data_IF_550825332607
#
_entry.id   IF_550825332607
#
_cell.length_a   1.000
_cell.length_b   1.000
_cell.length_c   1.000
_cell.angle_alpha   90.00
_cell.angle_beta   90.00
_cell.angle_gamma   90.00
#
_symmetry.space_group_name_H-M   'P 1'
#
loop_
_entity.id
_entity.type
_entity.pdbx_description
1 polymer ?
#
# COMPACT_ATOMS: atom_id res chain seq x y z
N UNK A 1 -2.96 11.86 8.98
CA UNK A 1 -2.25 12.34 7.69
C UNK A 1 -3.91 12.68 6.74
N UNK A 2 -3.41 13.28 6.12
CA UNK A 2 -4.64 13.84 5.30
C UNK A 2 -4.69 13.88 3.92
N UNK A 3 -3.41 13.67 3.42
CA UNK A 3 -3.15 13.33 1.85
C UNK A 3 -3.52 11.85 1.59
N UNK A 4 -4.63 12.15 0.48
CA UNK A 4 -4.89 10.25 0.01
C UNK A 4 -4.61 10.96 -1.36
N UNK A 5 -5.26 9.64 -2.04
CA UNK A 5 -4.88 9.25 -3.52
C UNK A 5 -5.82 8.11 -3.97
N UNK A 6 -5.96 7.80 -5.17
CA UNK A 6 -6.18 7.04 -6.23
C UNK A 6 -5.26 6.72 -7.18
N UNK A 7 -5.44 5.57 -7.82
CA UNK A 7 -4.57 5.46 -8.77
C UNK A 7 -5.36 5.85 -10.31
N UNK A 8 -5.05 6.11 -11.16
CA UNK A 8 -5.35 6.44 -12.69
C UNK A 8 -5.21 5.08 -13.81
N UNK A 9 -5.43 4.95 -14.92
CA UNK A 9 -5.54 4.06 -16.01
C UNK A 9 -4.24 3.63 -16.14
N UNK A 10 -3.04 4.40 -15.50
CA UNK A 10 -1.60 4.00 -16.24
C UNK A 10 -1.40 3.90 -14.95
N UNK A 11 -1.64 4.35 -13.62
CA UNK A 11 -1.14 3.70 -12.26
C UNK A 11 -0.11 4.80 -11.94
N UNK A 12 -0.40 6.18 -12.47
CA UNK A 12 -0.05 7.42 -11.56
C UNK A 12 -0.68 7.96 -10.21
N UNK A 13 -0.46 8.37 -9.50
CA UNK A 13 -1.15 8.57 -7.91
C UNK A 13 -1.91 10.24 -8.47
N UNK A 14 -3.34 10.22 -8.33
CA UNK A 14 -4.11 11.04 -8.38
C UNK A 14 -4.20 11.66 -6.83
N UNK A 15 -3.39 12.61 -6.06
CA UNK A 15 -3.66 13.29 -4.84
C UNK A 15 -5.06 14.39 -4.75
N UNK A 16 -5.34 14.17 -3.44
CA UNK A 16 -6.70 14.36 -2.90
C UNK A 16 -6.53 14.36 -1.65
N UNK A 17 -7.41 15.69 -1.20
CA UNK A 17 -7.86 15.64 0.59
C UNK A 17 -8.83 14.75 0.74
N UNK A 18 -9.91 14.36 0.00
CA UNK A 18 -11.38 13.95 0.00
C UNK A 18 -11.01 12.27 0.35
N UNK A 19 -11.87 11.65 1.22
CA UNK A 19 -12.17 10.31 1.43
C UNK A 19 -12.61 9.37 0.34
N UNK A 20 -13.38 10.07 -0.27
CA UNK A 20 -13.85 9.36 -1.62
C UNK A 20 -14.20 10.13 -3.29
N UNK A 21 -13.49 9.38 -3.76
CA UNK A 21 -13.38 10.27 -4.88
C UNK A 21 -13.63 9.61 -6.09
N UNK A 22 -14.23 10.14 -7.26
CA UNK A 22 -14.78 9.10 -8.26
C UNK A 22 -15.54 7.81 -7.89
N UNK A 23 -16.19 7.92 -6.99
CA UNK A 23 -16.94 6.91 -6.76
C UNK A 23 -15.99 5.36 -5.60
N UNK A 24 -14.52 6.18 -5.67
CA UNK A 24 -14.09 5.09 -5.02
C UNK A 24 -13.25 5.21 -3.83
N UNK A 25 -13.21 4.79 -2.46
CA UNK A 25 -12.42 4.91 -1.11
C UNK A 25 -10.75 5.25 -1.68
N UNK A 26 -10.64 6.01 -1.08
CA UNK A 26 -8.98 7.08 -1.74
C UNK A 26 -8.36 6.37 -0.45
N UNK A 27 -6.74 5.95 -0.66
CA UNK A 27 -5.75 5.64 0.14
C UNK A 27 -5.10 6.98 0.62
N UNK A 28 -4.36 6.11 1.86
CA UNK A 28 -3.23 7.31 2.51
C UNK A 28 -1.87 7.22 1.30
N UNK A 29 -1.54 8.56 1.01
CA UNK A 29 -0.50 8.52 0.41
C UNK A 29 0.73 8.13 1.46
N UNK A 30 0.70 8.41 2.49
CA UNK A 30 1.69 8.00 3.25
C UNK A 30 1.66 6.70 4.07
N UNK A 31 3.01 5.82 4.12
CA UNK A 31 3.44 4.80 4.53
C UNK A 31 2.74 4.64 5.62
N UNK A 32 2.66 3.46 6.05
CA UNK A 32 2.47 2.90 7.20
C UNK A 32 4.24 3.10 8.19
N UNK A 33 4.17 3.38 9.62
CA UNK A 33 5.01 3.73 10.38
C UNK A 33 5.77 2.62 10.33
N UNK A 34 6.91 2.60 10.57
CA UNK A 34 7.73 2.10 10.86
C UNK A 34 7.90 1.66 12.72
N UNK A 35 8.27 0.21 13.20
CA UNK A 35 7.97 -0.07 14.19
C UNK A 35 9.29 -0.85 14.99
N UNK A 36 10.27 -0.90 15.25
CA UNK A 36 11.34 -2.02 15.55
C UNK A 36 10.84 -3.01 16.38
N UNK A 37 9.80 -2.63 17.50
CA UNK A 37 8.85 -3.98 17.74
C UNK A 37 7.77 -4.56 17.53
N UNK A 38 7.70 -4.87 15.98
CA UNK A 38 6.52 -5.06 15.70
C UNK A 38 6.67 -6.59 15.38
N UNK A 39 5.55 -6.87 16.12
CA UNK A 39 5.41 -8.35 16.15
C UNK A 39 4.98 -9.15 15.13
N UNK A 40 4.25 -8.60 14.75
CA UNK A 40 3.50 -8.85 13.75
C UNK A 40 4.06 -9.04 11.86
N UNK A 41 5.65 -8.82 12.26
CA UNK A 41 6.62 -8.66 10.72
C UNK A 41 6.59 -9.87 10.83
N UNK A 42 6.53 -11.17 11.02
CA UNK A 42 6.80 -12.67 10.27
C UNK A 42 5.45 -13.12 9.84
N UNK A 43 3.81 -12.67 10.46
CA UNK A 43 2.62 -12.63 9.51
C UNK A 43 2.78 -12.07 8.26
N UNK A 44 3.10 -10.70 7.78
CA UNK A 44 3.22 -9.94 6.71
C UNK A 44 4.10 -10.74 6.10
N UNK A 45 5.28 -10.95 6.08
CA UNK A 45 6.08 -11.92 5.38
C UNK A 45 5.72 -13.13 4.88
N UNK A 46 4.97 -13.95 5.99
CA UNK A 46 4.35 -15.28 5.36
C UNK A 46 3.29 -14.97 3.89
N UNK A 47 2.46 -13.91 4.64
CA UNK A 47 1.78 -13.67 3.70
C UNK A 47 1.89 -13.31 2.59
N UNK A 48 3.16 -12.18 2.44
CA UNK A 48 3.65 -11.61 1.10
C UNK A 48 4.12 -13.09 0.11
N UNK A 49 4.91 -13.88 0.92
CA UNK A 49 5.20 -15.44 0.19
C UNK A 49 4.07 -15.76 -0.18
N UNK A 50 3.22 -16.52 0.51
CA UNK A 50 2.12 -16.66 -0.17
C UNK A 50 1.32 -16.36 -1.60
N UNK A 51 1.41 -14.95 -1.66
CA UNK A 51 0.60 -14.39 -3.19
C UNK A 51 1.77 -13.92 -4.17
N UNK A 52 3.42 -14.80 -3.61
CA UNK A 52 4.43 -14.56 -4.52
C UNK A 52 4.83 -12.45 -4.91
N UNK A 53 4.65 -11.76 -3.26
CA UNK A 53 4.94 -10.33 -3.49
C UNK A 53 6.18 -10.16 -3.02
N UNK A 54 6.93 -11.41 -2.76
CA UNK A 54 8.39 -10.84 -2.21
C UNK A 54 8.97 -10.69 -3.61
N UNK A 55 9.81 -9.47 -3.64
CA UNK A 55 10.52 -9.48 -4.75
C UNK A 55 11.74 -10.50 -4.97
N UNK A 56 12.10 -11.20 -4.12
CA UNK A 56 13.27 -13.08 -4.17
C UNK A 56 12.23 -13.42 -5.26
N UNK A 57 10.88 -13.87 -5.41
CA UNK A 57 10.02 -14.69 -5.78
C UNK A 57 9.51 -14.16 -7.53
N UNK A 58 9.84 -13.17 -7.71
CA UNK A 58 9.98 -12.62 -9.08
C UNK A 58 11.14 -12.91 -10.13
N UNK A 59 11.12 -13.50 -11.02
CA UNK A 59 11.95 -14.03 -11.77
C UNK A 59 12.59 -12.24 -12.60
N UNK A 60 13.65 -12.59 -12.44
CA UNK A 60 14.77 -11.55 -13.18
C UNK A 60 14.21 -11.49 -14.50
#
# INVERSE_FOLDING_TARGET
MHLMYTLDKEGNRLYTLKKVAHGQVTKSAHPARFSPDDKWSRQRVTLKRRFNLLLTQQST
#
